data_IF_546133467211
#
_entry.id   IF_546133467211
#
_cell.length_a   1.000
_cell.length_b   1.000
_cell.length_c   1.000
_cell.angle_alpha   90.00
_cell.angle_beta   90.00
_cell.angle_gamma   90.00
#
_symmetry.space_group_name_H-M   'P 1'
#
loop_
_entity.id
_entity.type
_entity.pdbx_description
1 polymer ?
#
# COMPACT_ATOMS: atom_id res chain seq x y z
N UNK A 1 -45.78 6.42 -19.50
CA UNK A 1 -45.03 6.33 -18.01
C UNK A 1 -44.77 4.21 -17.76
N UNK A 2 -43.54 3.88 -18.34
CA UNK A 2 -43.03 2.67 -17.96
C UNK A 2 -41.82 2.96 -17.31
N UNK A 3 -41.91 2.27 -15.92
CA UNK A 3 -41.29 2.17 -15.09
C UNK A 3 -40.41 0.97 -15.30
N UNK A 4 -38.89 1.15 -15.32
CA UNK A 4 -37.69 0.28 -15.00
C UNK A 4 -37.74 0.08 -13.99
N UNK A 5 -37.87 -1.13 -13.63
CA UNK A 5 -37.73 -1.40 -11.81
C UNK A 5 -36.32 -1.87 -12.25
N UNK A 6 -35.13 -1.28 -11.74
CA UNK A 6 -34.05 -1.78 -11.52
C UNK A 6 -33.87 -2.83 -10.82
N UNK A 7 -33.79 -4.38 -11.19
CA UNK A 7 -33.45 -5.47 -10.78
C UNK A 7 -32.09 -4.97 -10.04
N UNK A 8 -32.08 -5.13 -8.83
CA UNK A 8 -30.83 -5.44 -7.37
C UNK A 8 -30.17 -7.01 -8.62
N UNK A 9 -29.22 -6.81 -9.38
CA UNK A 9 -28.17 -7.06 -9.21
C UNK A 9 -27.23 -8.18 -8.21
N UNK A 10 -27.12 -9.48 -7.69
CA UNK A 10 -27.01 -10.19 -6.87
C UNK A 10 -25.66 -9.72 -6.79
N UNK A 11 -24.80 -9.20 -5.57
CA UNK A 11 -23.72 -9.00 -5.40
C UNK A 11 -22.52 -10.39 -5.90
N UNK A 12 -21.61 -10.14 -6.51
CA UNK A 12 -20.80 -11.51 -6.86
C UNK A 12 -20.11 -10.85 -5.94
N UNK A 13 -20.32 -11.90 -4.72
CA UNK A 13 -19.32 -12.40 -4.14
C UNK A 13 -18.52 -13.55 -4.04
N UNK A 14 -17.50 -13.24 -5.54
CA UNK A 14 -16.38 -14.09 -6.06
C UNK A 14 -15.64 -12.99 -4.75
N UNK A 15 -15.60 -13.67 -3.46
CA UNK A 15 -14.55 -13.08 -2.46
C UNK A 15 -13.41 -13.89 -2.11
N UNK A 16 -12.22 -13.24 -3.21
CA UNK A 16 -11.13 -13.80 -2.90
C UNK A 16 -10.48 -13.64 -1.75
N UNK A 17 -10.10 -15.10 -0.96
CA UNK A 17 -10.13 -14.93 0.24
C UNK A 17 -8.32 -14.80 0.33
N UNK A 18 -8.69 -13.89 1.34
CA UNK A 18 -6.62 -13.48 1.47
C UNK A 18 -6.13 -14.02 2.23
N UNK A 19 -6.94 -15.06 2.90
CA UNK A 19 -5.86 -16.22 3.22
C UNK A 19 -5.29 -17.15 2.74
N UNK A 20 -5.44 -17.49 1.14
CA UNK A 20 -4.95 -18.35 0.06
C UNK A 20 -3.48 -17.72 -0.27
N UNK A 21 -3.29 -16.01 0.16
CA UNK A 21 -1.64 -15.79 0.16
C UNK A 21 -1.33 -14.77 1.17
N UNK A 22 -1.96 -14.65 2.25
CA UNK A 22 -1.89 -13.48 3.43
C UNK A 22 -1.76 -15.20 4.55
N UNK A 23 -0.54 -15.14 4.98
CA UNK A 23 -0.22 -15.81 6.75
C UNK A 23 -0.89 -14.98 7.59
N UNK A 24 -1.81 -15.33 8.28
CA UNK A 24 -2.43 -14.69 9.07
C UNK A 24 -1.52 -14.48 10.60
N UNK A 25 -1.76 -13.72 11.56
CA UNK A 25 -1.13 -14.45 12.96
C UNK A 25 0.50 -13.58 13.41
N UNK A 26 0.92 -13.14 12.55
CA UNK A 26 2.05 -12.86 12.23
C UNK A 26 2.19 -10.89 12.39
N UNK A 27 2.82 -10.56 13.55
CA UNK A 27 3.36 -9.30 14.10
C UNK A 27 4.35 -8.40 12.58
N UNK A 28 3.94 -7.36 12.95
CA UNK A 28 4.85 -6.69 11.68
C UNK A 28 5.98 -6.16 12.65
N UNK A 29 7.31 -6.97 11.98
CA UNK A 29 8.81 -6.86 12.56
C UNK A 29 9.50 -5.78 11.57
N UNK A 30 9.79 -4.61 12.16
CA UNK A 30 10.21 -3.90 11.05
C UNK A 30 12.00 -4.23 11.02
N UNK A 31 12.30 -5.28 11.86
CA UNK A 31 13.73 -5.24 11.51
C UNK A 31 14.01 -6.20 10.15
N UNK A 32 12.87 -7.20 9.63
CA UNK A 32 12.54 -7.97 8.53
C UNK A 32 12.46 -7.55 7.95
N UNK A 33 11.32 -6.37 7.85
CA UNK A 33 11.14 -5.31 6.77
C UNK A 33 12.24 -4.46 6.23
N UNK A 34 13.42 -4.72 6.89
CA UNK A 34 14.67 -3.48 6.78
C UNK A 34 15.36 -4.36 5.88
N UNK A 35 15.36 -5.89 5.77
CA UNK A 35 16.46 -6.47 5.57
C UNK A 35 15.86 -6.56 3.71
N UNK A 36 17.11 -6.03 2.97
CA UNK A 36 16.68 -5.49 1.72
C UNK A 36 16.04 -4.27 1.34
N UNK A 37 15.65 -3.57 2.11
CA UNK A 37 15.18 -2.33 2.30
C UNK A 37 15.53 -1.45 0.80
N UNK A 38 15.48 -1.06 0.24
CA UNK A 38 16.10 0.18 -1.33
C UNK A 38 15.20 1.53 -0.45
N UNK A 39 15.65 2.75 -1.51
CA UNK A 39 15.49 4.07 -1.45
C UNK A 39 13.68 3.64 -2.30
N UNK A 40 12.78 4.24 -1.75
CA UNK A 40 11.80 4.93 -2.87
C UNK A 40 12.04 6.01 -3.53
N UNK A 41 11.37 6.60 -4.84
CA UNK A 41 12.34 7.64 -5.40
C UNK A 41 11.17 8.19 -5.79
N UNK A 42 11.15 9.70 -5.40
CA UNK A 42 10.05 10.29 -5.73
C UNK A 42 10.46 11.24 -7.31
N UNK A 43 9.57 11.43 -8.08
CA UNK A 43 9.41 12.16 -9.34
C UNK A 43 10.17 13.84 -9.06
N UNK A 44 9.79 14.34 -8.10
CA UNK A 44 11.08 15.56 -7.57
C UNK A 44 12.04 15.45 -7.58
N UNK A 45 13.05 14.06 -8.16
CA UNK A 45 14.45 13.33 -7.18
C UNK A 45 14.85 13.16 -5.68
N UNK A 46 13.85 13.12 -4.64
CA UNK A 46 13.58 13.09 -3.78
C UNK A 46 13.58 11.78 -3.32
N UNK A 47 14.55 11.25 -2.36
CA UNK A 47 13.76 10.10 -1.85
C UNK A 47 13.64 9.22 -0.39
N UNK A 48 13.51 8.51 -0.06
CA UNK A 48 12.95 7.70 1.72
C UNK A 48 12.93 6.39 1.47
N UNK A 49 13.41 6.06 2.63
CA UNK A 49 13.02 4.64 3.04
C UNK A 49 11.91 4.35 4.12
N UNK A 50 10.87 3.42 3.51
CA UNK A 50 9.80 3.30 4.57
C UNK A 50 10.09 3.11 5.96
N UNK A 51 11.04 2.20 6.30
CA UNK A 51 12.13 1.69 7.55
C UNK A 51 12.04 3.03 8.62
N UNK A 52 12.57 4.32 7.88
CA UNK A 52 12.74 5.84 8.36
C UNK A 52 11.15 6.52 9.15
N UNK A 53 9.88 5.98 8.45
CA UNK A 53 9.29 6.41 9.01
C UNK A 53 8.58 5.83 10.31
N UNK A 54 8.97 4.71 10.88
CA UNK A 54 8.48 3.93 11.98
C UNK A 54 9.63 3.63 12.68
N UNK A 55 9.01 3.14 13.53
CA UNK A 55 10.03 2.50 15.04
C UNK A 55 9.28 1.37 15.58
N UNK A 56 10.44 0.52 16.29
CA UNK A 56 9.70 -0.97 16.94
C UNK A 56 8.64 -0.60 17.50
N UNK A 57 8.06 0.47 18.29
CA UNK A 57 6.83 0.44 19.07
C UNK A 57 5.61 1.07 18.32
N UNK A 58 5.65 1.34 16.74
CA UNK A 58 4.80 2.13 16.16
C UNK A 58 4.52 0.40 15.64
N UNK A 59 5.75 -0.35 15.31
CA UNK A 59 5.35 -1.10 14.56
C UNK A 59 4.75 -2.52 15.19
N UNK A 60 4.45 -2.41 16.81
CA UNK A 60 4.17 -3.87 17.31
C UNK A 60 2.83 -3.73 17.21
N UNK A 61 2.40 -2.39 16.75
CA UNK A 61 0.65 -2.73 16.69
C UNK A 61 -0.30 -3.18 15.17
N UNK A 62 0.90 -3.59 14.43
CA UNK A 62 0.56 -4.18 13.15
C UNK A 62 0.77 -5.61 12.89
N UNK A 63 -0.65 -6.26 12.44
CA UNK A 63 -0.73 -7.89 12.38
C UNK A 63 -1.05 -8.05 10.96
N UNK A 64 -0.98 -9.19 10.72
CA UNK A 64 -1.37 -9.86 8.86
C UNK A 64 -3.01 -10.60 9.20
N UNK A 65 -3.20 -10.44 10.57
CA UNK A 65 -4.88 -11.12 10.66
C UNK A 65 -5.31 -9.71 10.23
N UNK A 66 -5.56 -8.30 10.36
CA UNK A 66 -6.03 -7.66 9.71
C UNK A 66 -5.13 -6.92 8.66
N UNK A 67 -4.50 -7.53 7.11
CA UNK A 67 -3.32 -6.84 6.63
C UNK A 67 -3.53 -6.35 5.85
N UNK A 68 -4.94 -5.77 5.04
CA UNK A 68 -5.51 -4.98 4.68
C UNK A 68 -5.65 -3.70 5.02
N UNK A 69 -6.04 -3.35 6.69
CA UNK A 69 -6.05 -2.26 7.40
C UNK A 69 -4.44 -1.37 7.17
N UNK A 70 -3.97 -2.80 7.91
CA UNK A 70 -2.36 -2.34 8.83
C UNK A 70 -1.60 -2.28 7.65
N UNK A 71 -1.80 -2.86 6.38
CA UNK A 71 -0.48 -2.39 5.48
C UNK A 71 -1.09 -0.89 4.81
N UNK A 72 -2.25 -0.50 5.04
CA UNK A 72 -2.88 0.72 4.54
C UNK A 72 -2.46 1.71 5.18
N UNK A 73 -2.62 1.70 6.62
CA UNK A 73 -2.32 2.59 7.57
C UNK A 73 -0.80 2.45 7.91
N UNK A 74 -0.04 1.23 7.55
CA UNK A 74 1.63 2.05 7.45
C UNK A 74 2.00 2.77 5.75
N UNK A 75 1.78 2.45 4.94
CA UNK A 75 1.40 3.20 3.83
C UNK A 75 1.49 4.92 3.77
N UNK A 76 -0.05 5.00 4.62
CA UNK A 76 -0.58 6.33 4.84
C UNK A 76 0.57 6.99 5.95
N UNK A 77 0.91 6.69 6.98
CA UNK A 77 2.13 6.92 7.84
C UNK A 77 3.37 7.85 6.83
N UNK A 78 3.63 6.27 6.41
CA UNK A 78 4.86 7.13 5.79
C UNK A 78 4.76 7.77 4.25
N UNK A 79 4.15 8.26 3.36
CA UNK A 79 3.38 8.85 2.34
C UNK A 79 3.09 10.30 3.40
N UNK A 80 2.23 10.36 4.39
CA UNK A 80 1.96 11.69 5.40
C UNK A 80 3.15 12.30 5.78
N UNK A 81 4.18 11.56 6.38
CA UNK A 81 5.41 11.87 6.53
C UNK A 81 6.51 12.32 5.31
N UNK A 82 6.57 12.04 4.35
CA UNK A 82 6.74 12.65 3.00
C UNK A 82 6.07 13.54 2.47
N UNK A 83 4.96 14.03 2.58
CA UNK A 83 4.11 15.00 2.09
C UNK A 83 4.32 16.06 2.50
N UNK A 84 4.92 15.94 3.86
CA UNK A 84 5.26 17.07 4.79
C UNK A 84 7.02 17.64 4.82
N UNK A 85 7.42 16.65 3.98
CA UNK A 85 9.16 16.93 3.07
C UNK A 85 8.86 17.63 1.77
N UNK A 86 7.83 16.64 1.14
CA UNK A 86 7.88 17.16 -0.27
C UNK A 86 6.81 18.28 -0.65
N UNK A 87 7.20 19.31 -1.09
CA UNK A 87 5.84 19.94 -1.12
C UNK A 87 4.84 19.65 -2.49
N UNK A 88 5.49 18.82 -3.55
CA UNK A 88 5.25 18.44 -4.57
C UNK A 88 4.66 17.35 -4.41
N UNK A 89 4.26 16.51 -3.82
CA UNK A 89 3.85 15.31 -3.17
C UNK A 89 2.35 15.08 -3.53
N UNK A 90 1.62 15.95 -3.45
CA UNK A 90 0.20 16.05 -3.88
C UNK A 90 0.37 15.96 -5.70
N UNK A 91 1.11 16.60 -6.43
CA UNK A 91 0.91 16.24 -7.45
C UNK A 91 1.15 15.05 -7.85
N UNK A 92 2.00 14.19 -7.47
CA UNK A 92 1.89 12.54 -7.91
C UNK A 92 0.85 11.70 -7.91
N UNK A 93 0.61 12.22 -6.41
CA UNK A 93 -1.11 11.05 -5.93
C UNK A 93 -2.22 11.46 -6.09
N UNK A 94 -2.32 12.25 -7.30
CA UNK A 94 -3.64 12.43 -8.15
C UNK A 94 -4.01 11.60 -8.70
N UNK A 95 -5.31 11.42 -8.91
CA UNK A 95 -6.22 10.56 -9.95
C UNK A 95 -5.12 10.26 -11.05
N UNK A 96 -5.43 8.97 -11.47
CA UNK A 96 -4.68 8.42 -12.67
C UNK A 96 -5.07 9.30 -13.92
N UNK A 97 -6.60 9.90 -13.86
CA UNK A 97 -7.33 10.20 -15.18
C UNK A 97 -6.47 11.73 -15.34
N UNK A 98 -5.82 12.54 -14.35
CA UNK A 98 -5.11 13.67 -14.31
C UNK A 98 -4.17 13.94 -15.69
N UNK A 99 -4.14 14.90 -16.68
CA UNK A 99 -3.20 14.84 -17.77
C UNK A 99 -1.90 15.54 -17.57
N UNK A 100 -2.24 16.34 -16.03
CA UNK A 100 -1.07 17.45 -15.82
C UNK A 100 0.07 16.85 -14.90
N UNK A 101 -0.53 15.99 -14.27
CA UNK A 101 0.60 15.35 -13.33
C UNK A 101 1.81 14.07 -13.75
N UNK A 102 2.72 14.37 -12.94
CA UNK A 102 3.79 12.67 -13.30
C UNK A 102 3.54 11.55 -12.38
N UNK A 103 2.44 11.05 -13.00
CA UNK A 103 2.25 9.76 -11.60
C UNK A 103 3.36 8.80 -11.58
N UNK A 104 3.61 8.48 -9.98
CA UNK A 104 4.53 7.25 -9.40
C UNK A 104 4.57 6.12 -10.51
N UNK A 105 5.54 5.88 -10.70
CA UNK A 105 6.11 4.45 -11.15
C UNK A 105 6.09 2.95 -10.77
N UNK A 106 6.12 2.26 -11.68
CA UNK A 106 6.01 0.55 -11.11
C UNK A 106 6.73 0.46 -9.80
N UNK A 107 7.89 1.16 -10.29
CA UNK A 107 9.20 1.05 -8.60
C UNK A 107 8.80 1.38 -7.55
N UNK A 108 8.01 2.30 -7.41
CA UNK A 108 7.37 3.20 -6.11
C UNK A 108 6.76 1.95 -5.11
N UNK A 109 5.90 1.02 -6.12
CA UNK A 109 4.73 0.90 -5.70
C UNK A 109 5.19 -0.75 -5.32
N UNK A 110 6.29 -1.26 -5.89
CA UNK A 110 7.18 -2.60 -5.83
C UNK A 110 8.05 -2.25 -4.68
N UNK A 111 9.11 -1.14 -4.43
CA UNK A 111 9.66 -1.06 -3.41
C UNK A 111 8.70 -1.26 -1.92
N UNK A 112 8.11 -0.74 -1.88
CA UNK A 112 6.57 -0.56 -0.70
C UNK A 112 6.23 -1.67 -0.54
N UNK A 113 5.41 -2.35 -1.66
CA UNK A 113 4.85 -4.34 -1.32
C UNK A 113 6.37 -4.79 -0.68
N UNK A 114 7.33 -4.80 -1.29
CA UNK A 114 8.31 -5.67 -1.23
C UNK A 114 8.69 -5.52 0.88
N UNK A 115 8.91 -4.11 1.25
CA UNK A 115 8.95 -3.53 2.21
C UNK A 115 7.62 -4.34 3.91
N UNK A 116 6.32 -4.22 2.50
CA UNK A 116 5.10 -4.82 3.31
C UNK A 116 4.89 -6.42 3.77
N UNK A 117 5.54 -7.29 2.53
CA UNK A 117 5.82 -8.32 2.45
C UNK A 117 6.34 -8.63 3.49
N UNK A 118 8.09 -8.50 3.66
CA UNK A 118 8.96 -8.66 4.38
C UNK A 118 8.58 -8.61 5.92
N UNK A 119 8.06 -7.24 6.17
CA UNK A 119 7.91 -6.74 7.40
C UNK A 119 6.62 -7.65 8.25
N UNK A 120 5.98 -8.43 7.12
CA UNK A 120 4.82 -9.35 7.80
C UNK A 120 5.04 -10.60 7.70
N UNK A 121 6.46 -11.12 7.25
CA UNK A 121 7.08 -12.16 6.79
C UNK A 121 6.23 -13.32 6.23
N UNK A 122 5.96 -12.44 5.04
CA UNK A 122 4.33 -13.16 4.04
C UNK A 122 5.64 -14.01 2.87
N UNK A 123 5.31 -14.87 2.21
CA UNK A 123 5.77 -15.45 1.55
C UNK A 123 5.49 -15.07 -0.30
N UNK A 124 6.98 -14.63 -0.67
CA UNK A 124 6.86 -14.09 -2.39
C UNK A 124 5.35 -15.00 -3.07
N UNK A 125 4.67 -14.18 -3.58
CA UNK A 125 3.57 -14.56 -4.73
C UNK A 125 3.28 -13.47 -5.36
N UNK A 126 3.39 -13.77 -6.80
CA UNK A 126 3.20 -12.22 -7.58
C UNK A 126 1.81 -12.44 -7.57
N UNK A 127 0.94 -12.51 -6.90
CA UNK A 127 -0.95 -12.36 -6.47
C UNK A 127 -0.49 -11.44 -5.42
N UNK A 128 -0.13 -12.04 -4.41
CA UNK A 128 0.49 -11.00 -2.95
C UNK A 128 0.97 -9.90 -3.26
N UNK A 129 1.83 -9.69 -4.18
CA UNK A 129 2.64 -8.82 -4.48
C UNK A 129 1.55 -7.37 -5.52
N UNK A 130 0.97 -8.23 -6.50
CA UNK A 130 0.06 -7.26 -7.08
C UNK A 130 -1.52 -6.94 -5.95
N UNK A 131 -1.75 -7.28 -4.77
CA UNK A 131 -2.75 -7.10 -4.39
C UNK A 131 -2.10 -6.29 -2.94
N UNK A 132 -0.93 -6.41 -2.76
CA UNK A 132 -0.35 -5.03 -1.81
C UNK A 132 0.11 -4.03 -2.72
N UNK A 133 0.31 -3.94 -3.99
CA UNK A 133 0.50 -2.61 -4.93
C UNK A 133 -0.86 -2.04 -5.00
N UNK A 134 -2.00 -2.80 -5.11
CA UNK A 134 -3.35 -2.19 -5.24
C UNK A 134 -3.68 -1.63 -3.85
N UNK A 135 -3.28 -2.15 -3.15
CA UNK A 135 -3.45 -1.59 -1.48
C UNK A 135 -2.60 -0.06 -1.18
N UNK A 136 -1.27 -0.14 -1.97
CA UNK A 136 -0.63 0.95 -1.92
C UNK A 136 -1.19 2.22 -2.39
N UNK A 137 -2.05 1.95 -3.93
CA UNK A 137 -2.31 3.03 -4.35
C UNK A 137 -3.43 3.34 -4.36
N UNK A 138 -4.26 2.65 -3.88
CA UNK A 138 -5.46 2.83 -2.69
C UNK A 138 -5.24 4.15 -2.07
N UNK A 139 -4.48 4.02 -1.12
CA UNK A 139 -3.53 5.16 -0.26
C UNK A 139 -3.13 6.16 -0.91
N UNK A 140 -2.35 5.65 -1.84
CA UNK A 140 -1.57 7.16 -2.30
C UNK A 140 -2.73 7.99 -3.38
N UNK A 141 -3.79 7.31 -3.69
CA UNK A 141 -5.00 8.20 -4.33
C UNK A 141 -5.97 8.92 -3.21
N UNK A 142 -5.90 8.23 -1.84
CA UNK A 142 -6.64 9.09 -0.80
C UNK A 142 -6.02 10.12 -0.03
N UNK A 143 -4.57 10.00 -0.01
CA UNK A 143 -3.97 11.09 0.68
C UNK A 143 -4.89 12.56 0.43
#
# INVERSE_FOLDING_TARGET
NKEIRSSKQPADQSGFSLNTFVTPKIGFNIGSARQNETFVYLPSGRRFMMSSTMNTFSSSNYTSSNYVTHAKSIVRRALTKVSQSDPFFAAYTSSETSSVYVPLGADFFRTISKFLMLGFSQNFSEELETFTIRLCRDVACSL
#
